data_IF_222304528534
#
_entry.id   IF_222304528534
#
_cell.length_a   1.000
_cell.length_b   1.000
_cell.length_c   1.000
_cell.angle_alpha   90.00
_cell.angle_beta   90.00
_cell.angle_gamma   90.00
#
_symmetry.space_group_name_H-M   'P 1'
#
loop_
_entity.id
_entity.type
_entity.pdbx_description
1 polymer ?
#
# COMPACT_ATOMS: atom_id res chain seq x y z
N UNK A 1 19.51 -8.72 -6.18
CA UNK A 1 18.90 -8.98 -4.78
C UNK A 1 19.13 -6.90 -4.91
N UNK A 2 20.66 -6.54 -4.56
CA UNK A 2 20.95 -5.23 -4.12
C UNK A 2 20.06 -3.64 -4.95
N UNK A 3 20.43 -4.19 -6.33
CA UNK A 3 19.47 -3.24 -7.53
C UNK A 3 17.85 -3.18 -6.67
N UNK A 4 17.63 -3.91 -6.80
CA UNK A 4 16.03 -3.99 -6.13
C UNK A 4 15.97 -3.75 -5.00
N UNK A 5 16.99 -3.83 -3.64
CA UNK A 5 16.58 -2.84 -2.33
C UNK A 5 17.16 -1.51 -2.91
N UNK A 6 18.04 -1.06 -3.59
CA UNK A 6 18.38 0.63 -3.80
C UNK A 6 17.01 0.98 -4.55
N UNK A 7 16.22 0.68 -5.64
CA UNK A 7 15.04 1.02 -6.27
C UNK A 7 14.30 1.74 -5.73
N UNK A 8 13.71 0.11 -4.63
CA UNK A 8 12.51 0.35 -3.16
C UNK A 8 12.78 1.70 -2.16
N UNK A 9 14.34 1.79 -2.00
CA UNK A 9 14.93 2.70 -1.13
C UNK A 9 14.46 3.97 -1.51
N UNK A 10 14.51 4.04 -2.78
CA UNK A 10 14.67 5.52 -3.92
C UNK A 10 13.43 5.87 -4.22
N UNK A 11 12.50 4.86 -4.39
CA UNK A 11 10.70 5.12 -4.07
C UNK A 11 10.65 5.20 -2.91
N UNK A 12 10.58 5.33 -1.47
CA UNK A 12 10.48 5.37 -0.57
C UNK A 12 11.18 6.49 -0.15
N UNK A 13 12.19 6.85 -0.40
CA UNK A 13 12.52 8.15 -0.53
C UNK A 13 11.61 9.67 -1.10
N UNK A 14 11.52 8.94 -2.33
CA UNK A 14 10.72 10.41 -3.23
C UNK A 14 9.02 10.02 -2.51
N UNK A 15 8.60 8.95 -2.14
CA UNK A 15 7.38 9.12 -1.39
C UNK A 15 7.23 10.26 0.03
N UNK A 16 8.61 9.84 0.62
CA UNK A 16 8.74 10.83 1.91
C UNK A 16 9.16 12.41 1.98
N UNK A 17 9.46 12.69 0.90
CA UNK A 17 9.66 13.77 0.16
C UNK A 17 8.44 14.43 -0.39
N UNK A 18 7.77 13.79 -1.10
CA UNK A 18 6.56 14.24 -1.69
C UNK A 18 5.23 14.22 -0.81
N UNK A 19 4.99 13.40 0.13
CA UNK A 19 4.38 13.14 1.60
C UNK A 19 4.03 14.46 2.19
N UNK A 20 6.09 14.82 2.60
CA UNK A 20 6.18 16.34 3.37
C UNK A 20 5.73 17.05 2.84
N UNK A 21 5.94 17.47 1.88
CA UNK A 21 5.38 18.49 1.08
C UNK A 21 4.31 18.50 1.25
N UNK A 22 3.16 17.88 0.75
CA UNK A 22 1.34 17.78 0.92
C UNK A 22 1.05 17.91 2.04
N UNK A 23 1.88 17.53 3.19
CA UNK A 23 1.63 17.55 4.60
C UNK A 23 1.80 18.50 5.53
N UNK A 24 2.60 19.51 4.85
CA UNK A 24 2.92 20.99 5.34
C UNK A 24 2.26 21.75 6.19
N UNK A 25 1.02 21.38 5.80
CA UNK A 25 0.20 22.28 6.23
C UNK A 25 -0.39 21.73 7.76
N UNK A 26 -0.16 20.11 7.99
CA UNK A 26 -0.85 19.79 8.74
C UNK A 26 0.39 19.97 9.61
N UNK A 27 1.33 19.92 9.44
CA UNK A 27 2.82 20.19 10.37
C UNK A 27 3.28 18.97 11.74
N UNK A 28 2.32 18.37 12.25
CA UNK A 28 3.16 17.11 13.03
C UNK A 28 2.00 16.38 12.84
N UNK A 29 0.65 16.74 12.34
CA UNK A 29 -0.31 15.50 13.08
C UNK A 29 -0.05 14.35 11.96
N UNK A 30 0.17 13.18 12.34
CA UNK A 30 0.41 12.00 11.81
C UNK A 30 -0.38 11.47 11.31
N UNK A 31 -1.80 11.65 11.73
CA UNK A 31 -3.38 10.62 12.38
C UNK A 31 -3.97 11.31 10.36
N UNK A 32 -4.21 10.23 9.96
CA UNK A 32 -4.92 10.31 8.26
C UNK A 32 -6.14 9.33 8.25
N UNK A 33 -7.30 9.44 7.65
CA UNK A 33 -8.22 8.74 7.29
C UNK A 33 -7.37 8.04 5.70
N UNK A 34 -7.25 6.92 5.55
CA UNK A 34 -6.82 6.44 4.47
C UNK A 34 -7.65 5.23 4.25
N UNK A 35 -7.68 4.66 2.90
CA UNK A 35 -8.37 3.61 2.56
C UNK A 35 -7.89 2.21 3.16
N UNK A 36 -8.68 1.19 3.34
CA UNK A 36 -8.01 -0.10 3.73
C UNK A 36 -6.97 -0.02 4.86
N UNK A 37 -7.64 -0.90 6.22
CA UNK A 37 -6.49 -0.79 7.17
C UNK A 37 -5.14 -1.68 6.69
N UNK A 38 -4.14 -1.61 6.41
CA UNK A 38 -2.98 -2.43 6.13
C UNK A 38 -2.76 -3.03 7.49
N UNK A 39 -2.34 -2.82 8.39
CA UNK A 39 -2.28 -3.20 9.85
C UNK A 39 -2.96 -4.66 9.95
N UNK A 40 -3.85 -4.17 10.09
CA UNK A 40 -5.42 -4.74 10.62
C UNK A 40 -4.88 -6.71 9.12
N UNK A 41 -4.52 -6.23 7.92
CA UNK A 41 -4.82 -6.72 6.90
C UNK A 41 -3.10 -7.87 7.23
N UNK A 42 -2.25 -7.55 8.04
CA UNK A 42 -0.64 -7.99 7.92
C UNK A 42 -1.23 -8.59 9.72
N UNK A 43 -1.71 -7.97 10.28
CA UNK A 43 -2.14 -9.13 11.96
C UNK A 43 -3.26 -10.41 11.12
N UNK A 44 -4.40 -10.39 10.71
CA UNK A 44 -5.46 -11.38 10.59
C UNK A 44 -4.37 -12.03 9.74
N UNK A 45 -3.30 -11.65 8.33
CA UNK A 45 -2.52 -13.15 7.60
C UNK A 45 -1.28 -13.90 8.58
N UNK A 46 -0.95 -12.87 9.63
CA UNK A 46 -0.14 -13.58 11.17
C UNK A 46 -0.86 -14.54 11.54
N UNK A 47 -2.34 -14.27 11.81
CA UNK A 47 -3.10 -15.87 13.09
C UNK A 47 -3.60 -16.43 12.07
N UNK A 48 -3.96 -16.74 10.80
CA UNK A 48 -3.86 -17.38 9.53
C UNK A 48 -3.04 -18.75 9.56
N UNK A 49 -1.86 -17.68 9.27
CA UNK A 49 -0.71 -18.63 8.84
C UNK A 49 0.21 -19.07 10.22
N UNK A 50 -0.27 -18.77 11.70
CA UNK A 50 0.49 -18.43 12.58
C UNK A 50 1.82 -18.17 12.49
N UNK A 51 2.16 -17.10 12.00
CA UNK A 51 3.63 -16.37 11.93
C UNK A 51 4.11 -15.72 13.53
N UNK A 52 4.94 -16.06 13.77
CA UNK A 52 5.66 -16.16 15.46
C UNK A 52 6.32 -14.93 15.18
N UNK A 53 6.88 -14.28 16.32
CA UNK A 53 7.54 -12.96 16.15
C UNK A 53 8.91 -13.64 16.46
N UNK A 54 9.21 -14.52 16.60
CA UNK A 54 10.74 -15.88 16.71
C UNK A 54 10.73 -16.49 15.46
N UNK A 55 10.03 -16.39 14.32
CA UNK A 55 10.27 -16.83 12.96
C UNK A 55 10.44 -16.15 12.21
N UNK A 56 11.67 -17.38 11.54
CA UNK A 56 12.59 -16.53 10.17
C UNK A 56 11.55 -16.56 8.60
N UNK A 57 11.69 -15.55 8.37
CA UNK A 57 10.97 -15.45 6.59
C UNK A 57 11.94 -16.15 5.82
N UNK A 58 10.97 -16.59 5.06
CA UNK A 58 11.63 -17.46 3.74
C UNK A 58 11.71 -16.32 2.58
N UNK A 59 11.40 -15.34 2.58
CA UNK A 59 11.18 -14.05 1.44
C UNK A 59 12.54 -13.46 1.20
N UNK A 60 12.42 -13.74 -0.27
CA UNK A 60 13.82 -12.83 -0.56
C UNK A 60 13.22 -11.53 -1.57
N UNK A 61 14.19 -10.61 -1.92
CA UNK A 61 13.72 -9.37 -1.96
C UNK A 61 12.99 -9.22 -3.59
N UNK A 62 13.30 -10.40 -4.36
CA UNK A 62 12.94 -10.34 -5.21
C UNK A 62 11.35 -11.36 -5.44
N UNK A 63 11.25 -11.78 -4.13
CA UNK A 63 9.62 -12.21 -3.91
C UNK A 63 8.65 -11.31 -3.81
N UNK A 64 9.19 -10.17 -3.31
CA UNK A 64 8.58 -9.25 -2.03
C UNK A 64 7.97 -7.89 -3.22
N UNK A 65 9.33 -7.44 -3.88
CA UNK A 65 9.37 -6.03 -3.85
C UNK A 65 8.80 -5.74 -5.22
N UNK A 66 9.05 -7.01 -6.22
CA UNK A 66 8.29 -7.10 -7.69
C UNK A 66 6.78 -7.24 -7.06
N UNK A 67 6.21 -8.00 -6.47
CA UNK A 67 4.59 -7.84 -6.02
C UNK A 67 4.00 -6.90 -5.29
N UNK A 68 5.07 -5.93 -4.68
CA UNK A 68 4.56 -4.70 -4.46
C UNK A 68 4.65 -3.76 -5.61
N UNK A 69 5.52 -3.42 -6.07
CA UNK A 69 5.25 -3.03 -7.28
C UNK A 69 4.28 -3.22 -8.49
N UNK A 70 4.20 -4.33 -8.73
CA UNK A 70 2.94 -4.89 -9.73
C UNK A 70 1.06 -4.69 -8.67
N UNK A 71 1.25 -4.91 -7.23
CA UNK A 71 0.09 -4.55 -6.53
C UNK A 71 -0.31 -2.64 -7.25
N UNK A 72 0.59 -1.96 -6.61
CA UNK A 72 0.90 -0.33 -6.73
C UNK A 72 0.53 -0.09 -7.79
N UNK A 73 0.84 -0.85 -9.09
CA UNK A 73 0.56 -0.36 -10.36
C UNK A 73 -0.84 -0.61 -11.11
N UNK A 74 -1.49 -1.69 -10.42
CA UNK A 74 -2.79 -2.55 -10.09
C UNK A 74 -3.94 -1.43 -9.83
N UNK A 75 -3.63 -0.87 -8.92
CA UNK A 75 -4.07 0.40 -7.78
C UNK A 75 -4.66 1.51 -8.74
N UNK A 76 -5.40 1.45 -9.63
CA UNK A 76 -5.95 2.60 -10.48
C UNK A 76 -6.98 3.18 -10.30
N UNK A 77 -7.37 4.04 -9.66
CA UNK A 77 -8.82 4.88 -9.35
C UNK A 77 -9.21 5.59 -11.00
N UNK A 78 -8.37 6.55 -11.51
CA UNK A 78 -8.96 7.39 -12.90
C UNK A 78 -8.69 5.94 -14.23
N UNK A 79 -9.56 5.67 -14.46
CA UNK A 79 -9.15 5.30 -16.06
C UNK A 79 -8.95 5.68 -17.21
N UNK A 80 -8.37 5.68 -17.92
CA UNK A 80 -7.49 6.74 -19.19
C UNK A 80 -6.33 6.25 -19.52
N UNK A 81 -5.50 6.37 -20.54
CA UNK A 81 -4.51 6.37 -21.22
C UNK A 81 -3.98 7.60 -21.48
N UNK A 82 -4.41 8.56 -21.59
CA UNK A 82 -4.64 9.78 -21.89
C UNK A 82 -3.06 10.72 -20.78
N UNK A 83 -2.34 11.18 -20.95
CA UNK A 83 -1.54 12.22 -20.14
C UNK A 83 -2.04 12.78 -18.47
N UNK A 84 -3.19 13.47 -18.84
CA UNK A 84 -4.08 14.10 -18.04
C UNK A 84 -4.77 13.12 -17.24
N UNK A 85 -5.45 11.85 -17.46
CA UNK A 85 -5.94 10.41 -16.66
C UNK A 85 -4.50 9.90 -15.91
N UNK A 86 -3.65 9.87 -16.53
CA UNK A 86 -2.33 9.29 -15.21
C UNK A 86 -1.89 10.27 -14.47
N UNK A 87 -1.75 11.31 -14.64
CA UNK A 87 -1.30 12.17 -13.89
C UNK A 87 -2.70 12.69 -12.42
N UNK A 88 -4.02 12.20 -12.66
CA UNK A 88 -4.96 12.69 -12.44
C UNK A 88 -5.17 11.66 -10.82
N UNK A 89 -4.88 9.75 -11.72
CA UNK A 89 -4.37 8.83 -11.22
C UNK A 89 -3.59 8.76 -9.89
N UNK A 90 -2.21 9.23 -10.43
CA UNK A 90 -0.71 9.55 -9.82
C UNK A 90 -1.54 10.18 -8.80
N UNK A 91 -2.05 11.50 -8.74
CA UNK A 91 -2.61 12.71 -7.64
C UNK A 91 -3.45 11.71 -6.49
N UNK A 92 -4.46 10.91 -7.26
CA UNK A 92 -5.82 10.57 -6.36
C UNK A 92 -4.54 9.59 -4.97
N UNK A 93 -3.68 9.02 -5.97
CA UNK A 93 -3.66 7.67 -5.25
C UNK A 93 -2.17 7.93 -4.13
N UNK A 94 -1.06 8.93 -4.38
CA UNK A 94 0.02 9.21 -3.95
C UNK A 94 0.07 8.82 -1.97
N UNK A 95 -0.90 9.50 -1.18
CA UNK A 95 -1.39 9.06 0.27
C UNK A 95 -1.57 7.51 0.54
N UNK A 96 -2.36 7.16 -0.23
CA UNK A 96 -2.59 5.42 -0.20
C UNK A 96 -1.28 4.72 -0.76
N UNK A 97 -0.63 5.04 -2.00
CA UNK A 97 0.29 4.13 -2.42
C UNK A 97 1.73 4.14 -1.74
N UNK A 98 1.81 5.53 -0.77
CA UNK A 98 2.71 5.91 0.09
C UNK A 98 2.74 4.91 1.08
N UNK A 99 1.73 4.75 1.72
CA UNK A 99 1.29 3.98 3.15
C UNK A 99 1.79 2.80 2.61
N UNK A 100 1.04 2.34 1.65
CA UNK A 100 1.25 0.59 1.03
C UNK A 100 2.84 0.51 0.83
N UNK A 101 3.58 0.85 0.13
CA UNK A 101 4.92 0.97 0.04
C UNK A 101 5.96 1.21 1.34
N UNK A 102 5.48 2.09 2.20
CA UNK A 102 6.23 1.73 3.78
C UNK A 102 6.16 0.95 4.18
N UNK A 103 4.53 0.10 4.29
CA UNK A 103 4.29 -0.96 5.67
C UNK A 103 4.60 -2.04 4.62
N UNK A 104 4.61 -2.20 2.85
CA UNK A 104 5.09 -3.72 2.97
C UNK A 104 6.51 -4.05 2.21
N UNK A 105 7.61 -2.46 2.23
CA UNK A 105 8.84 -2.84 2.26
C UNK A 105 9.10 -3.90 3.12
N UNK A 106 10.34 -4.16 1.95
CA UNK A 106 11.04 -5.36 1.98
C UNK A 106 11.35 -6.36 3.45
N UNK A 107 12.24 -5.01 3.91
CA UNK A 107 12.47 -5.11 5.41
C UNK A 107 11.27 -4.40 6.80
N UNK A 108 10.20 -4.23 6.32
CA UNK A 108 9.35 -4.54 7.54
C UNK A 108 8.88 -5.78 7.50
N UNK A 109 8.79 -5.90 5.53
CA UNK A 109 7.97 -7.30 6.07
C UNK A 109 8.89 -8.57 6.62
N UNK A 110 10.15 -8.81 6.43
CA UNK A 110 10.99 -9.68 7.02
C UNK A 110 11.25 -9.54 8.01
N UNK A 111 11.76 -8.32 8.68
CA UNK A 111 11.79 -7.89 10.40
C UNK A 111 11.03 -7.46 11.25
N UNK A 112 10.31 -7.27 10.98
CA UNK A 112 9.27 -6.47 11.62
C UNK A 112 7.81 -7.77 11.78
N UNK A 113 7.44 -7.64 10.86
CA UNK A 113 6.22 -8.92 10.44
C UNK A 113 6.78 -10.04 10.85
N UNK A 114 8.20 -10.41 10.53
CA UNK A 114 8.40 -11.77 9.56
C UNK A 114 7.39 -12.61 8.90
N UNK A 115 7.00 -12.23 8.29
CA UNK A 115 6.00 -12.83 7.03
C UNK A 115 6.68 -14.01 6.45
N UNK A 116 5.87 -14.95 6.09
CA UNK A 116 6.07 -16.35 5.15
C UNK A 116 5.63 -16.13 3.99
N UNK A 117 6.20 -16.37 2.95
CA UNK A 117 5.94 -16.37 1.35
C UNK A 117 4.47 -16.67 1.33
N UNK A 118 3.40 -18.01 2.05
CA UNK A 118 1.99 -17.71 1.88
C UNK A 118 1.45 -16.54 2.95
N UNK A 119 2.01 -16.31 4.02
CA UNK A 119 1.11 -15.02 4.60
C UNK A 119 1.50 -13.59 3.52
N UNK A 120 2.59 -13.76 2.75
CA UNK A 120 3.01 -12.31 2.20
C UNK A 120 1.91 -12.41 1.18
N UNK A 121 1.78 -13.88 0.45
CA UNK A 121 0.61 -13.90 -0.71
C UNK A 121 -0.32 -13.85 -0.57
N UNK A 122 -0.72 -14.48 0.46
CA UNK A 122 -2.29 -14.06 1.61
C UNK A 122 -2.15 -12.18 1.59
N UNK A 123 -1.27 -11.71 2.05
CA UNK A 123 -1.70 -10.27 2.24
C UNK A 123 -2.20 -9.90 0.81
N UNK A 124 -1.67 -9.79 -0.02
CA UNK A 124 -1.53 -9.37 -1.11
C UNK A 124 -2.45 -9.60 -1.89
N UNK A 125 -2.97 -10.57 -1.88
CA UNK A 125 -4.05 -11.40 -2.43
C UNK A 125 -5.71 -10.26 -1.53
N UNK A 126 -5.43 -10.43 -0.52
CA UNK A 126 -6.51 -9.58 0.57
C UNK A 126 -6.51 -8.63 -0.08
N UNK A 127 -5.25 -7.67 0.18
CA UNK A 127 -5.33 -6.58 -0.45
C UNK A 127 -5.86 -5.87 -1.56
N UNK A 128 -5.81 -6.66 -2.85
CA UNK A 128 -6.33 -6.41 -4.09
C UNK A 128 -7.82 -6.93 -4.03
N UNK A 129 -8.37 -8.12 -3.61
CA UNK A 129 -9.50 -8.44 -3.46
C UNK A 129 -10.63 -7.42 -2.71
N UNK A 130 -10.39 -6.57 -1.46
CA UNK A 130 -10.79 -5.29 -0.87
C UNK A 130 -10.40 -4.35 -1.65
N UNK A 131 -9.26 -3.72 -2.71
CA UNK A 131 -9.30 -2.81 -2.96
C UNK A 131 -10.34 -2.90 -4.43
N UNK A 132 -10.55 -3.98 -4.99
CA UNK A 132 -11.79 -4.07 -5.92
C UNK A 132 -13.09 -3.92 -5.45
N UNK A 133 -13.15 -4.10 -4.69
CA UNK A 133 -14.58 -3.72 -3.52
C UNK A 133 -14.96 -2.82 -3.47
N UNK A 134 -13.61 -1.83 -3.02
CA UNK A 134 -13.57 -0.31 -2.04
C UNK A 134 -14.26 0.66 -3.27
N UNK A 135 -14.50 0.17 -4.43
CA UNK A 135 -15.01 1.41 -5.28
C UNK A 135 -16.67 1.86 -4.10
N UNK A 136 -16.62 3.38 -4.75
CA UNK A 136 -17.68 3.54 -5.03
C UNK A 136 -18.68 3.81 -5.68
N UNK A 137 -19.63 3.26 -5.60
CA UNK A 137 -20.74 3.34 -7.08
C UNK A 137 -21.32 4.36 -7.54
N UNK A 138 -21.14 3.91 -9.24
CA UNK A 138 -21.39 5.27 -9.63
C UNK A 138 -22.58 5.34 -9.39
N UNK A 139 -23.42 6.85 -9.45
CA UNK A 139 -24.42 7.47 -9.41
C UNK A 139 -25.19 7.18 -7.57
N UNK A 140 -24.37 7.29 -6.87
CA UNK A 140 -24.55 7.23 -5.58
C UNK A 140 -24.88 8.70 -5.09
N UNK A 141 -25.94 9.09 -4.20
CA UNK A 141 -26.16 10.55 -3.86
C UNK A 141 -25.22 11.04 -2.52
N UNK A 142 -24.09 11.67 -3.02
CA UNK A 142 -23.16 11.18 -2.30
C UNK A 142 -23.41 12.57 -1.37
N UNK A 143 -24.50 14.23 -2.39
CA UNK A 143 -24.20 15.26 -2.21
C UNK A 143 -25.09 15.17 -0.96
N UNK A 144 -26.21 14.16 -0.68
CA UNK A 144 -27.72 13.75 0.69
C UNK A 144 -27.03 13.25 1.71
N UNK A 145 -26.26 12.39 1.61
CA UNK A 145 -25.53 11.82 2.25
C UNK A 145 -24.42 12.20 2.94
N UNK A 146 -23.85 12.93 2.82
CA UNK A 146 -23.13 14.71 3.37
C UNK A 146 -23.55 15.65 4.04
N UNK A 147 -24.75 15.64 3.49
CA UNK A 147 -26.29 16.07 4.66
C UNK A 147 -26.61 16.00 5.26
N UNK A 148 -26.78 14.65 5.74
CA UNK A 148 -27.27 14.09 7.04
C UNK A 148 -26.34 13.92 7.93
#
# INVERSE_FOLDING_TARGET
SMALLDTEWEALLKDRQMIRHINKAKQTEEMMQLPLNITRIIESAKRVFNVKANDRSNLRPSDVIPAVQNLLDHMKIVRGTDPISQEADANATILFKGLLRSRLAFKEVVKEHRLNKLAFDHVIGELQNRWDRAFVSPGEMVGVLAAQ
#
